data_IF_717494297207
#
_entry.id   IF_717494297207
#
_cell.length_a   1.000
_cell.length_b   1.000
_cell.length_c   1.000
_cell.angle_alpha   90.00
_cell.angle_beta   90.00
_cell.angle_gamma   90.00
#
_symmetry.space_group_name_H-M   'P 1'
#
loop_
_entity.id
_entity.type
_entity.pdbx_description
1 polymer ?
#
# COMPACT_ATOMS: atom_id res chain seq x y z
N UNK A 1 -15.90 -60.22 -34.45
CA UNK A 1 -14.23 -60.05 -35.00
C UNK A 1 -13.64 -58.59 -36.08
N UNK A 2 -12.54 -58.52 -34.98
CA UNK A 2 -11.84 -57.12 -35.53
C UNK A 2 -12.36 -56.46 -36.96
N UNK A 3 -11.89 -55.04 -36.61
CA UNK A 3 -10.87 -54.40 -36.80
C UNK A 3 -11.00 -52.71 -36.35
N UNK A 4 -10.13 -52.49 -35.92
CA UNK A 4 -9.87 -50.44 -35.87
C UNK A 4 -9.18 -49.83 -37.01
N UNK A 5 -9.81 -48.67 -37.12
CA UNK A 5 -8.87 -47.51 -36.97
C UNK A 5 -8.71 -47.07 -38.81
N UNK A 6 -8.80 -46.13 -39.24
CA UNK A 6 -7.56 -45.48 -39.75
C UNK A 6 -8.38 -44.06 -40.26
N UNK A 7 -8.53 -42.63 -39.74
CA UNK A 7 -7.67 -41.77 -40.18
C UNK A 7 -8.65 -40.82 -41.24
N UNK A 8 -9.20 -39.97 -41.25
CA UNK A 8 -9.47 -39.07 -42.60
C UNK A 8 -8.45 -37.69 -42.26
N UNK A 9 -7.55 -37.60 -43.59
CA UNK A 9 -6.83 -36.29 -43.86
C UNK A 9 -7.80 -35.30 -44.03
N UNK A 10 -7.76 -34.58 -43.16
CA UNK A 10 -8.45 -33.16 -43.80
C UNK A 10 -7.44 -32.52 -43.89
N UNK A 11 -6.22 -31.78 -44.97
CA UNK A 11 -5.91 -30.46 -45.47
C UNK A 11 -6.49 -29.73 -44.21
N UNK A 12 -5.75 -28.99 -43.86
CA UNK A 12 -5.87 -27.61 -43.00
C UNK A 12 -5.20 -26.64 -43.79
N UNK A 13 -5.68 -26.34 -44.50
CA UNK A 13 -4.83 -24.98 -45.71
C UNK A 13 -4.25 -24.04 -44.46
N UNK A 14 -2.99 -24.04 -44.74
CA UNK A 14 -1.75 -22.52 -44.17
C UNK A 14 -2.41 -21.41 -44.95
N UNK A 15 -3.13 -20.71 -44.62
CA UNK A 15 -3.60 -18.82 -44.76
C UNK A 15 -2.42 -18.05 -44.34
N UNK A 16 -1.50 -17.82 -44.70
CA UNK A 16 -0.57 -16.43 -44.20
C UNK A 16 -1.38 -15.05 -43.89
N UNK A 17 -1.71 -14.53 -43.55
CA UNK A 17 -1.48 -13.11 -42.93
C UNK A 17 -0.39 -12.56 -42.26
N UNK A 18 0.18 -12.17 -43.40
CA UNK A 18 1.05 -11.37 -43.04
C UNK A 18 0.42 -9.88 -42.55
N UNK A 19 0.08 -9.52 -41.85
CA UNK A 19 -0.30 -7.81 -41.20
C UNK A 19 0.95 -7.59 -40.41
N UNK A 20 2.09 -6.59 -41.07
CA UNK A 20 3.27 -6.06 -41.12
C UNK A 20 2.37 -5.03 -40.41
N UNK A 21 2.21 -4.76 -38.80
CA UNK A 21 1.52 -3.65 -38.74
C UNK A 21 2.84 -2.99 -37.72
N UNK A 22 3.34 -1.94 -38.47
CA UNK A 22 4.22 -0.91 -38.04
C UNK A 22 3.84 -0.08 -36.42
N UNK A 23 4.15 -0.74 -35.82
CA UNK A 23 3.53 -0.25 -34.25
C UNK A 23 4.29 1.14 -34.35
N UNK A 24 4.23 2.30 -34.50
CA UNK A 24 4.20 3.46 -34.26
C UNK A 24 4.53 3.73 -32.81
N UNK A 25 5.59 3.72 -32.26
CA UNK A 25 5.95 4.07 -30.46
C UNK A 25 5.90 5.65 -30.71
N UNK A 26 4.72 6.11 -30.24
CA UNK A 26 4.43 7.93 -29.95
C UNK A 26 5.11 7.49 -28.93
N UNK A 27 6.20 8.22 -28.83
CA UNK A 27 7.36 9.17 -27.52
C UNK A 27 6.32 9.07 -26.93
N UNK A 28 5.34 9.58 -25.58
CA UNK A 28 4.59 9.53 -24.70
C UNK A 28 5.89 10.67 -24.21
N UNK A 29 5.90 12.57 -24.56
CA UNK A 29 6.73 13.44 -23.61
C UNK A 29 5.91 12.92 -21.94
N UNK A 30 7.09 13.23 -21.05
CA UNK A 30 6.56 13.19 -19.75
C UNK A 30 5.21 14.24 -19.63
N UNK A 31 4.79 13.98 -18.47
CA UNK A 31 3.49 14.38 -18.41
C UNK A 31 4.05 16.09 -17.73
N UNK A 32 3.96 17.09 -18.33
CA UNK A 32 3.73 18.51 -17.73
C UNK A 32 3.02 18.20 -16.83
N UNK A 33 4.09 18.72 -15.33
CA UNK A 33 2.81 18.88 -14.09
C UNK A 33 2.39 20.20 -13.86
N UNK A 34 1.47 20.31 -14.78
CA UNK A 34 0.34 21.27 -14.40
C UNK A 34 -1.08 20.48 -14.72
N UNK A 35 -1.66 20.69 -13.47
CA UNK A 35 -3.13 19.84 -13.41
C UNK A 35 -3.90 19.93 -12.10
N UNK A 36 -4.63 21.00 -11.94
CA UNK A 36 -5.54 21.21 -10.87
C UNK A 36 -6.49 19.73 -10.64
N UNK A 37 -6.10 19.04 -9.69
CA UNK A 37 -7.86 18.09 -9.15
C UNK A 37 -7.79 16.78 -9.63
N UNK A 38 -7.11 16.18 -9.65
CA UNK A 38 -7.62 14.61 -9.46
C UNK A 38 -6.80 14.04 -7.86
N UNK A 39 -7.63 13.52 -6.63
CA UNK A 39 -7.27 13.05 -5.67
C UNK A 39 -6.54 11.80 -6.32
N UNK A 40 -4.77 12.21 -5.50
CA UNK A 40 -3.95 10.84 -6.02
C UNK A 40 -4.83 9.71 -5.43
N UNK A 41 -4.95 9.03 -6.90
CA UNK A 41 -5.03 7.67 -6.81
C UNK A 41 -3.79 7.35 -5.44
N UNK A 42 -4.94 6.83 -4.17
CA UNK A 42 -4.16 6.38 -3.08
C UNK A 42 -3.09 5.40 -3.31
N UNK A 43 -2.12 5.22 -3.83
CA UNK A 43 -0.90 4.46 -4.16
C UNK A 43 -0.61 3.54 -2.77
N UNK A 44 -1.54 2.63 -2.31
CA UNK A 44 -1.59 2.42 -1.25
C UNK A 44 -0.36 0.86 -1.50
N UNK A 45 0.73 1.10 -2.50
CA UNK A 45 1.66 0.28 -2.64
C UNK A 45 2.93 0.82 -1.99
N UNK A 46 2.54 2.08 -0.68
CA UNK A 46 3.94 2.01 -0.53
C UNK A 46 4.21 1.64 0.95
N UNK A 47 3.13 0.88 1.33
CA UNK A 47 3.22 0.21 2.38
C UNK A 47 2.07 -1.09 2.30
N UNK A 48 2.15 -1.58 3.54
CA UNK A 48 1.46 -3.05 3.56
C UNK A 48 0.32 -2.70 4.45
N UNK A 49 0.26 -1.92 4.39
CA UNK A 49 -0.79 -1.17 5.81
C UNK A 49 -2.34 -2.55 5.54
N UNK A 50 -2.50 -2.52 3.87
CA UNK A 50 -3.78 -3.05 3.33
C UNK A 50 -3.35 -4.56 3.82
N UNK A 51 -2.43 -5.26 3.83
CA UNK A 51 -2.59 -6.75 4.09
C UNK A 51 -2.86 -6.92 5.87
N UNK A 52 -2.89 -6.12 6.86
CA UNK A 52 -2.88 -5.79 8.14
C UNK A 52 -4.09 -6.37 8.62
N UNK A 53 -4.46 -7.52 9.29
CA UNK A 53 -6.09 -7.56 9.52
C UNK A 53 -6.75 -7.78 10.78
N UNK A 54 -7.94 -7.43 11.08
CA UNK A 54 -8.39 -7.40 12.54
C UNK A 54 -7.81 -8.90 12.78
N UNK A 55 -7.52 -8.99 14.11
CA UNK A 55 -6.86 -10.63 14.94
C UNK A 55 -5.21 -11.03 14.82
N UNK A 56 -5.03 -10.10 13.79
CA UNK A 56 -3.34 -10.23 13.82
C UNK A 56 -2.51 -9.47 15.42
N UNK A 57 -1.64 -10.22 16.05
CA UNK A 57 -0.90 -9.75 16.90
C UNK A 57 -0.12 -9.05 16.49
N UNK A 58 -0.04 -7.81 17.74
CA UNK A 58 0.84 -6.14 17.32
C UNK A 58 2.42 -7.41 17.19
N UNK A 59 2.93 -8.28 17.34
CA UNK A 59 4.25 -8.91 16.59
C UNK A 59 3.60 -9.26 14.88
N UNK A 60 2.61 -9.91 14.42
CA UNK A 60 2.22 -10.25 13.23
C UNK A 60 1.93 -9.10 12.15
N UNK A 61 2.13 -8.07 12.89
CA UNK A 61 0.91 -6.65 12.75
C UNK A 61 3.21 -5.83 12.06
N UNK A 62 3.68 -6.27 12.95
CA UNK A 62 4.98 -5.97 12.47
C UNK A 62 5.56 -6.60 11.73
N UNK A 63 5.99 -7.85 11.74
CA UNK A 63 6.38 -8.30 10.49
C UNK A 63 5.95 -7.85 8.91
N UNK A 64 4.59 -7.84 9.37
CA UNK A 64 3.93 -7.37 7.60
C UNK A 64 4.14 -5.99 7.33
N UNK A 65 4.40 -4.95 8.41
CA UNK A 65 4.75 -3.84 8.32
C UNK A 65 6.17 -3.44 8.06
N UNK A 66 7.03 -4.38 8.42
CA UNK A 66 8.60 -4.14 8.45
C UNK A 66 9.09 -2.86 9.60
N UNK A 67 10.23 -3.47 9.86
CA UNK A 67 11.12 -2.30 10.76
C UNK A 67 10.97 -0.70 10.61
N UNK A 68 11.14 -0.60 8.86
CA UNK A 68 10.91 0.99 8.45
C UNK A 68 10.15 0.59 7.23
N UNK A 69 10.08 2.22 6.94
CA UNK A 69 9.09 2.61 5.25
C UNK A 69 9.88 3.44 4.63
N UNK A 70 10.25 3.33 3.62
CA UNK A 70 10.60 4.31 2.41
C UNK A 70 9.61 5.16 1.97
N UNK A 71 10.01 6.47 2.88
CA UNK A 71 8.54 7.55 2.06
C UNK A 71 9.14 8.50 1.57
N UNK A 72 10.66 8.41 0.59
CA UNK A 72 11.12 9.30 -0.56
C UNK A 72 12.50 8.81 -0.71
N UNK A 73 13.05 9.67 -1.70
CA UNK A 73 14.51 9.79 -1.92
C UNK A 73 14.83 11.29 -1.78
N UNK A 74 15.70 11.27 -1.65
CA UNK A 74 16.31 12.76 -0.95
C UNK A 74 17.58 12.27 -1.68
N UNK A 75 18.40 13.81 -2.73
CA UNK A 75 19.56 14.29 -3.57
C UNK A 75 20.14 15.24 -2.51
N UNK A 76 21.19 14.95 -1.56
CA UNK A 76 22.19 15.44 -0.27
C UNK A 76 22.71 16.80 -1.29
N UNK A 77 23.49 16.18 -2.39
CA UNK A 77 24.36 17.38 -3.22
C UNK A 77 23.47 17.44 -4.69
N UNK A 78 23.69 18.75 -4.94
CA UNK A 78 22.69 18.99 -6.47
C UNK A 78 23.66 18.90 -7.56
N UNK A 79 24.94 18.49 -7.35
CA UNK A 79 25.93 17.82 -8.08
C UNK A 79 26.29 16.20 -8.37
N UNK A 80 25.56 16.14 -7.21
CA UNK A 80 25.06 14.27 -7.21
C UNK A 80 24.36 13.47 -8.15
N UNK A 81 24.68 12.33 -8.52
CA UNK A 81 23.37 11.42 -9.20
C UNK A 81 22.81 10.51 -8.55
N UNK A 82 23.57 10.28 -6.92
CA UNK A 82 22.73 9.62 -6.05
C UNK A 82 21.81 10.16 -5.59
N UNK A 83 20.26 9.70 -5.05
CA UNK A 83 19.82 9.53 -4.87
C UNK A 83 19.80 8.52 -3.37
N UNK A 84 19.24 9.02 -2.12
CA UNK A 84 19.59 8.49 -0.44
C UNK A 84 17.92 8.17 0.13
N UNK A 85 17.64 7.01 0.15
CA UNK A 85 16.31 6.67 0.30
C UNK A 85 15.93 7.64 1.75
N UNK A 86 14.67 8.59 2.25
CA UNK A 86 14.53 8.63 3.29
C UNK A 86 13.36 7.79 4.01
N UNK A 87 13.84 6.98 5.32
CA UNK A 87 12.69 6.39 5.59
C UNK A 87 12.29 6.58 7.22
N UNK A 88 11.02 6.09 7.74
CA UNK A 88 11.04 6.48 8.75
C UNK A 88 10.71 5.30 9.35
N UNK A 89 11.21 4.82 10.42
CA UNK A 89 10.98 3.73 12.00
C UNK A 89 9.07 3.48 11.74
N UNK A 90 8.98 1.88 11.91
CA UNK A 90 7.74 1.75 12.31
C UNK A 90 7.31 0.63 13.50
N UNK A 91 6.44 1.25 14.01
CA UNK A 91 5.55 2.19 13.99
C UNK A 91 6.21 2.87 14.21
N UNK A 92 5.70 4.06 13.19
CA UNK A 92 5.85 5.70 13.63
C UNK A 92 5.94 6.33 14.54
N UNK A 93 4.72 5.78 15.85
CA UNK A 93 4.66 6.24 17.08
C UNK A 93 3.66 5.66 17.59
N UNK A 94 3.15 5.70 19.08
CA UNK A 94 2.65 4.25 19.94
C UNK A 94 2.10 5.89 21.21
N UNK A 95 0.90 5.27 21.34
CA UNK A 95 -0.25 5.62 22.19
C UNK A 95 -1.02 4.59 22.75
N UNK A 96 -1.07 5.09 24.15
CA UNK A 96 -1.94 4.34 25.10
C UNK A 96 -2.99 5.03 25.68
N UNK A 97 -4.37 3.99 25.14
CA UNK A 97 -5.41 4.61 25.72
C UNK A 97 -6.33 3.93 27.05
N UNK A 98 -6.66 4.41 28.22
CA UNK A 98 -6.96 3.53 29.16
C UNK A 98 -8.61 4.26 29.69
N UNK A 99 -9.06 2.94 29.79
CA UNK A 99 -10.82 3.63 29.96
C UNK A 99 -11.01 2.62 31.75
N UNK A 100 -11.64 2.78 32.25
CA UNK A 100 -12.02 2.38 33.53
C UNK A 100 -11.94 0.41 33.91
N UNK A 101 -12.58 0.20 32.22
CA UNK A 101 -12.17 -1.39 32.23
C UNK A 101 -11.10 -1.98 31.55
N UNK A 102 -10.70 -1.09 30.29
CA UNK A 102 -9.75 -1.90 29.75
C UNK A 102 -8.43 -0.80 29.52
N UNK A 103 -7.19 -1.47 28.77
CA UNK A 103 -6.31 -0.61 28.19
C UNK A 103 -6.22 -0.65 26.97
N UNK A 104 -5.94 -0.15 25.82
CA UNK A 104 -5.65 -0.49 24.67
C UNK A 104 -4.35 0.00 24.02
N UNK A 105 -3.50 -0.22 23.47
CA UNK A 105 -2.63 -0.28 22.51
C UNK A 105 -2.64 0.55 20.98
N UNK A 106 -2.05 1.64 21.17
CA UNK A 106 -2.27 2.76 19.97
C UNK A 106 -1.50 2.70 19.12
N UNK A 107 -1.04 2.04 17.53
CA UNK A 107 0.11 1.96 16.77
C UNK A 107 0.13 2.91 15.59
N UNK A 108 0.56 3.69 15.24
CA UNK A 108 0.56 4.77 14.15
C UNK A 108 1.50 4.12 13.14
N UNK A 109 1.38 4.07 12.13
CA UNK A 109 1.62 3.43 11.25
C UNK A 109 1.60 4.47 9.76
N UNK A 110 2.95 4.83 9.13
CA UNK A 110 2.81 5.64 8.08
C UNK A 110 2.19 4.72 6.78
N UNK A 111 1.24 4.82 6.43
CA UNK A 111 0.36 4.41 5.44
C UNK A 111 0.29 4.84 3.77
N UNK A 112 0.43 6.46 3.53
CA UNK A 112 0.08 7.10 2.59
C UNK A 112 0.78 8.38 2.50
N UNK A 113 1.64 9.35 1.35
CA UNK A 113 1.80 10.53 1.20
C UNK A 113 0.88 11.09 0.49
N UNK A 114 0.56 12.22 1.38
CA UNK A 114 -0.59 13.37 1.08
C UNK A 114 0.40 14.38 0.72
N UNK A 115 1.53 15.07 1.46
CA UNK A 115 2.35 15.79 0.87
C UNK A 115 4.30 15.68 0.90
N UNK A 116 4.66 16.34 -0.17
CA UNK A 116 6.13 15.59 -0.42
C UNK A 116 6.92 17.01 0.40
N UNK A 117 6.65 17.28 1.58
CA UNK A 117 7.13 18.42 2.33
C UNK A 117 7.97 17.93 3.50
N UNK A 118 8.14 16.51 3.70
CA UNK A 118 9.59 15.79 4.26
C UNK A 118 8.47 15.69 6.09
N UNK A 119 7.51 16.71 6.25
CA UNK A 119 6.45 16.69 7.46
C UNK A 119 5.61 15.40 7.86
N UNK A 120 6.02 14.29 8.09
CA UNK A 120 4.65 13.49 8.39
C UNK A 120 3.72 14.00 9.66
N UNK A 121 2.27 14.07 8.55
CA UNK A 121 1.09 14.73 8.73
C UNK A 121 0.24 13.35 9.95
N UNK A 122 -0.90 13.96 10.13
CA UNK A 122 -1.67 12.71 10.73
C UNK A 122 -2.27 11.82 9.78
N UNK A 123 -2.77 12.96 8.59
CA UNK A 123 -2.95 12.44 7.90
C UNK A 123 -2.71 11.80 6.62
N UNK A 124 -1.47 11.45 7.11
CA UNK A 124 -0.24 10.50 6.44
C UNK A 124 -0.08 8.66 7.47
N UNK A 125 -0.65 9.11 8.56
CA UNK A 125 -0.91 7.49 9.22
C UNK A 125 -2.37 7.47 9.61
N UNK A 126 -2.06 5.99 9.20
CA UNK A 126 -2.99 5.35 10.19
C UNK A 126 -2.72 4.64 11.51
N UNK A 127 -3.42 4.45 12.17
CA UNK A 127 -3.62 4.14 13.49
C UNK A 127 -3.96 2.67 13.84
N UNK A 128 -3.94 1.75 14.33
CA UNK A 128 -4.08 0.86 14.46
C UNK A 128 -4.44 0.06 16.06
N UNK A 129 -5.02 0.29 16.71
CA UNK A 129 -5.81 -0.27 17.79
C UNK A 129 -5.91 -1.56 18.14
N UNK A 130 -4.98 -2.34 19.40
CA UNK A 130 -4.76 -3.08 20.17
C UNK A 130 -5.64 -3.35 21.00
N UNK A 131 -6.41 -4.52 21.65
CA UNK A 131 -6.66 -5.25 22.86
C UNK A 131 -5.84 -6.26 23.37
N UNK A 132 -5.40 -6.94 24.44
CA UNK A 132 -4.52 -7.52 24.76
C UNK A 132 -3.69 -7.94 23.86
N UNK A 133 -2.84 -7.60 23.24
CA UNK A 133 -1.82 -8.05 21.67
C UNK A 133 -2.38 -8.29 20.68
N UNK A 134 -3.80 -8.10 20.77
CA UNK A 134 -4.88 -8.23 19.40
C UNK A 134 -5.21 -7.05 19.02
N UNK A 135 -5.23 -7.00 17.11
CA UNK A 135 -5.52 -5.92 16.68
C UNK A 135 -6.97 -5.84 16.71
N UNK A 136 -7.83 -4.85 17.06
CA UNK A 136 -9.06 -4.84 17.55
C UNK A 136 -9.83 -3.95 16.34
N UNK A 137 -8.90 -2.77 15.64
CA UNK A 137 -9.12 -2.18 14.14
C UNK A 137 -8.37 -1.61 13.76
N UNK A 138 -8.95 -0.73 12.90
CA UNK A 138 -8.08 0.04 11.96
C UNK A 138 -8.36 1.10 11.53
N UNK A 139 -7.78 1.75 11.57
CA UNK A 139 -8.13 3.53 10.84
C UNK A 139 -8.74 4.71 11.83
N UNK A 140 -8.34 6.13 11.25
CA UNK A 140 -9.45 7.39 12.20
C UNK A 140 -10.56 7.22 12.42
N UNK A 141 -11.52 6.06 11.76
CA UNK A 141 -13.12 6.19 12.50
C UNK A 141 -13.24 5.24 13.55
N UNK A 142 -12.56 4.22 13.53
CA UNK A 142 -12.29 3.30 15.10
C UNK A 142 -11.66 3.94 15.56
N UNK A 143 -10.69 4.85 15.77
CA UNK A 143 -10.14 5.27 16.79
C UNK A 143 -11.10 6.25 17.66
N UNK A 144 -11.59 7.16 16.73
CA UNK A 144 -12.50 8.38 16.81
C UNK A 144 -13.78 7.80 17.61
N UNK A 145 -14.20 6.67 16.91
CA UNK A 145 -15.54 5.75 17.74
C UNK A 145 -15.05 5.43 18.76
N UNK A 146 -13.95 4.52 19.45
CA UNK A 146 -13.64 4.43 20.90
C UNK A 146 -13.56 5.21 21.35
N UNK A 147 -12.71 6.63 21.25
CA UNK A 147 -12.62 7.88 22.10
C UNK A 147 -13.80 8.22 22.66
N UNK A 148 -14.96 7.95 21.44
CA UNK A 148 -16.13 8.97 22.08
C UNK A 148 -17.28 7.97 23.21
N UNK A 149 -16.81 6.69 22.85
CA UNK A 149 -17.57 5.56 23.61
C UNK A 149 -16.39 5.82 25.38
N UNK A 150 -15.55 6.28 25.21
CA UNK A 150 -14.92 6.46 26.90
C UNK A 150 -15.18 7.72 27.26
N UNK A 151 -15.50 8.73 26.28
CA UNK A 151 -15.82 10.05 27.55
C UNK A 151 -17.57 10.00 27.84
N UNK A 152 -18.37 9.26 27.53
CA UNK A 152 -20.08 9.23 27.58
C UNK A 152 -20.66 8.35 28.73
N UNK A 153 -19.52 8.06 29.12
CA UNK A 153 -19.87 6.80 30.81
C UNK A 153 -19.34 8.13 32.32
#
# INVERSE_FOLDING_TARGET
>A
MKKDIKMNKNIFILCCFSVAGCTFQTLSEPPVLGGKGTRAAQDSRLTRINSVRVGMTSREVAATMGEKTTIGYERPEAASNAYHPVTVNNPYHKEFLRTAEKTYDIFYYFSQIQRADGIISSDELTPLVFENDILIGKGWDFLNKLKNQTTTK
#
